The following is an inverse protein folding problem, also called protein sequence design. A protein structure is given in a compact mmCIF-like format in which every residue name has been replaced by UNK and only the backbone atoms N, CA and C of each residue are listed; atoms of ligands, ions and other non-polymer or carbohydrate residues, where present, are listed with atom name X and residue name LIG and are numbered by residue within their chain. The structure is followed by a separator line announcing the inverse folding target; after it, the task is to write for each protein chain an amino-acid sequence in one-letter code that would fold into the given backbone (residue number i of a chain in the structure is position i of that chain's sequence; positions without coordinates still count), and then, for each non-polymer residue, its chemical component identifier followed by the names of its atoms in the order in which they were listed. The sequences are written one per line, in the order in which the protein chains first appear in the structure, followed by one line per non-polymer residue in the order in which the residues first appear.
data_IF_530151248526
#
_entry.id   IF_530151248526
#
_cell.length_a   1.000
_cell.length_b   1.000
_cell.length_c   1.000
_cell.angle_alpha   90.00
_cell.angle_beta   90.00
_cell.angle_gamma   90.00
#
_symmetry.space_group_name_H-M   'P 1'
#
loop_
_entity.id
_entity.type
_entity.pdbx_description
1 polymer ?
#
# COMPACT_ATOMS: atom_id res chain seq x y z
N UNK A 1 30.64 -5.25 29.32
CA UNK A 1 30.14 -6.61 28.37
C UNK A 1 29.71 -6.23 27.20
N UNK A 2 30.02 -6.00 25.75
CA UNK A 2 29.26 -5.63 24.58
C UNK A 2 28.64 -6.65 23.82
N UNK A 3 28.07 -7.13 23.59
CA UNK A 3 28.13 -8.53 22.78
C UNK A 3 27.89 -7.93 21.70
N UNK A 4 28.58 -8.02 20.97
CA UNK A 4 28.39 -8.26 19.37
C UNK A 4 28.06 -9.51 18.64
N UNK A 5 27.54 -9.42 17.71
CA UNK A 5 27.30 -10.47 16.97
C UNK A 5 26.79 -10.04 15.81
N UNK A 6 27.88 -10.16 14.73
CA UNK A 6 28.05 -10.28 12.88
C UNK A 6 27.42 -11.99 13.00
N UNK A 7 27.28 -12.72 12.05
CA UNK A 7 27.14 -12.43 10.47
C UNK A 7 26.11 -13.18 9.85
N UNK A 8 25.48 -12.97 8.87
CA UNK A 8 24.84 -14.02 7.78
C UNK A 8 25.66 -15.63 8.24
N UNK A 9 24.34 -16.41 7.82
CA UNK A 9 23.90 -17.67 6.99
C UNK A 9 22.78 -18.34 7.87
N UNK A 10 21.41 -18.70 7.02
CA UNK A 10 20.98 -19.50 7.02
C UNK A 10 19.60 -19.06 6.05
N UNK A 11 19.85 -19.90 4.61
CA UNK A 11 19.31 -20.32 3.56
C UNK A 11 17.89 -19.53 3.27
N UNK A 12 17.66 -18.38 1.93
CA UNK A 12 17.60 -18.79 0.91
C UNK A 12 16.85 -20.26 1.19
N UNK A 13 15.94 -20.85 2.46
CA UNK A 13 14.21 -20.84 2.24
C UNK A 13 13.28 -19.77 1.27
N UNK A 14 13.69 -20.75 -0.08
CA UNK A 14 12.69 -19.83 -0.74
C UNK A 14 10.85 -20.39 -0.50
N UNK A 15 10.11 -20.36 0.27
CA UNK A 15 8.97 -20.67 0.29
C UNK A 15 8.58 -20.51 -1.06
N UNK A 16 8.30 -21.42 -2.30
CA UNK A 16 7.31 -21.70 -2.96
C UNK A 16 6.23 -21.55 -2.79
N UNK A 17 5.64 -20.11 -1.96
CA UNK A 17 4.47 -19.66 -1.70
C UNK A 17 3.66 -19.56 -2.79
N UNK A 18 3.30 -19.99 -3.48
CA UNK A 18 1.92 -19.93 -4.72
C UNK A 18 1.59 -18.39 -4.39
N UNK A 19 1.96 -17.30 -5.31
CA UNK A 19 1.52 -16.16 -5.31
C UNK A 19 0.35 -16.03 -4.93
N UNK A 20 0.44 -15.25 -3.62
CA UNK A 20 -1.28 -15.62 -2.42
C UNK A 20 -2.20 -15.24 -3.37
N UNK A 21 -3.12 -15.89 -3.91
CA UNK A 21 -3.92 -15.98 -4.62
C UNK A 21 -4.61 -14.36 -4.02
N UNK A 22 -4.62 -13.83 -5.10
CA UNK A 22 -4.98 -12.40 -4.49
C UNK A 22 -5.22 -12.22 -3.04
N UNK A 23 -4.47 -12.21 -2.37
CA UNK A 23 -4.47 -11.57 -0.53
C UNK A 23 -5.74 -10.84 -0.60
N UNK A 24 -6.41 -11.47 -0.23
CA UNK A 24 -8.06 -10.76 -0.10
C UNK A 24 -8.15 -9.15 0.34
N UNK A 25 -8.01 -8.36 -0.48
CA UNK A 25 -8.34 -7.02 -0.29
C UNK A 25 -9.97 -6.91 0.38
N UNK A 26 -10.63 -7.54 0.82
CA UNK A 26 -11.76 -7.54 1.42
C UNK A 26 -11.75 -7.18 3.25
N UNK A 27 -11.80 -6.13 3.26
CA UNK A 27 -11.72 -5.08 4.36
C UNK A 27 -10.54 -4.20 4.48
N UNK A 28 -10.00 -4.17 3.67
CA UNK A 28 -8.89 -3.11 3.24
C UNK A 28 -9.58 -1.80 4.23
N UNK A 29 -8.31 -1.47 5.28
CA UNK A 29 -8.36 -0.41 6.09
C UNK A 29 -7.30 0.65 5.75
N UNK A 30 -7.47 1.63 5.12
CA UNK A 30 -6.46 2.65 5.21
C UNK A 30 -6.08 3.71 5.86
N UNK A 31 -4.95 4.16 6.85
CA UNK A 31 -4.53 5.04 7.21
C UNK A 31 -4.17 6.49 6.44
N UNK A 32 -4.70 7.76 6.93
CA UNK A 32 -3.68 8.89 6.45
C UNK A 32 -2.69 9.31 7.11
N UNK A 33 -1.58 9.43 6.15
CA UNK A 33 -0.35 9.61 7.10
C UNK A 33 -0.20 10.86 5.87
N UNK A 34 -0.32 12.47 6.59
CA UNK A 34 -0.02 13.58 6.26
C UNK A 34 1.50 13.67 5.45
N UNK A 35 1.46 14.02 4.02
CA UNK A 35 2.73 14.32 3.47
C UNK A 35 3.66 13.16 3.27
N UNK A 36 3.04 11.69 3.41
CA UNK A 36 4.05 10.77 2.36
C UNK A 36 3.88 10.54 1.19
N UNK A 37 4.59 11.09 0.58
CA UNK A 37 4.97 10.96 -0.91
C UNK A 37 6.00 10.43 -1.39
N UNK A 38 6.27 9.56 -2.54
CA UNK A 38 7.31 9.44 -3.13
C UNK A 38 7.20 9.07 -4.50
N UNK A 39 7.87 10.06 -5.55
CA UNK A 39 8.23 9.95 -7.15
C UNK A 39 6.28 10.30 -7.55
N UNK A 40 6.05 11.14 -6.67
CA UNK A 40 4.56 11.86 -7.64
C UNK A 40 3.63 10.82 -7.12
N UNK A 41 3.67 9.46 -6.24
CA UNK A 41 2.64 9.15 -5.78
C UNK A 41 2.47 9.49 -4.11
N UNK A 42 1.20 9.15 -3.72
CA UNK A 42 0.87 9.50 -2.20
C UNK A 42 0.65 8.07 -1.78
N UNK A 43 1.66 7.82 -0.72
CA UNK A 43 1.64 6.48 -0.26
C UNK A 43 0.25 6.65 1.53
N UNK A 44 -0.35 5.55 0.89
CA UNK A 44 -1.11 4.89 2.21
C UNK A 44 -0.75 4.24 2.87
N UNK A 45 -0.57 3.81 4.00
CA UNK A 45 -0.32 2.37 4.75
C UNK A 45 -1.74 1.95 5.28
N UNK A 46 -2.05 0.74 4.97
CA UNK A 46 -3.12 0.12 5.14
C UNK A 46 -3.36 -1.58 6.06
N UNK A 47 -4.17 -2.20 5.75
CA UNK A 47 -4.09 -3.32 6.77
C UNK A 47 -5.35 -4.34 5.74
N UNK A 48 -5.40 -5.43 5.49
CA UNK A 48 -6.39 -6.30 5.36
C UNK A 48 -6.09 -7.33 5.77
N UNK A 49 -5.11 -8.47 5.36
CA UNK A 49 -4.97 -9.72 5.59
C UNK A 49 -3.28 -9.86 6.47
N UNK A 50 -2.81 -8.62 6.29
CA UNK A 50 -1.40 -8.42 6.36
C UNK A 50 -1.29 -6.60 6.13
N UNK A 51 0.32 -6.08 6.40
CA UNK A 51 0.38 -4.52 6.45
C UNK A 51 0.36 -4.53 4.55
N UNK A 52 -0.60 -3.24 4.35
CA UNK A 52 -0.34 -3.62 2.73
C UNK A 52 -0.04 -1.57 3.02
N UNK A 53 0.86 -1.30 1.60
CA UNK A 53 1.24 0.02 0.77
C UNK A 53 -0.02 0.29 -0.09
N UNK A 54 -0.54 1.14 -0.08
CA UNK A 54 -1.22 1.88 -1.26
C UNK A 54 -0.45 3.19 -2.23
N UNK A 55 -0.35 2.70 -3.36
CA UNK A 55 0.27 3.73 -4.02
C UNK A 55 -0.84 4.78 -4.89
N UNK A 56 -1.23 5.77 -4.98
CA UNK A 56 -1.80 6.30 -6.15
C UNK A 56 -1.23 7.46 -6.35
N UNK A 57 -1.39 8.06 -7.78
CA UNK A 57 -0.71 9.25 -8.33
C UNK A 57 -1.66 10.37 -7.53
N UNK A 58 -0.26 11.65 -7.03
CA UNK A 58 -0.53 12.71 -6.16
C UNK A 58 -2.09 13.48 -6.81
N UNK A 59 -2.10 13.54 -8.68
CA UNK A 59 -3.09 14.11 -9.05
C UNK A 59 -4.12 13.72 -9.03
N UNK A 60 -4.46 11.93 -8.90
CA UNK A 60 -5.77 11.30 -8.62
C UNK A 60 -6.25 12.07 -7.27
N UNK A 61 -4.90 11.49 -5.81
CA UNK A 61 -5.16 11.90 -4.48
C UNK A 61 -6.05 13.71 -4.77
N UNK A 62 -5.56 14.36 -5.27
CA UNK A 62 -5.64 15.43 -5.10
C UNK A 62 -7.62 15.64 -5.83
N UNK A 63 -7.77 15.00 -7.04
CA UNK A 63 -9.20 15.22 -7.20
C UNK A 63 -10.39 14.56 -6.40
N UNK A 64 -9.72 13.14 -5.62
CA UNK A 64 -10.73 12.69 -4.75
C UNK A 64 -10.88 13.33 -3.72
N UNK A 65 -9.52 14.35 -3.15
CA UNK A 65 -9.51 15.08 -1.99
C UNK A 65 -10.83 16.22 -1.93
N UNK A 66 -10.53 16.58 -3.30
CA UNK A 66 -11.47 18.23 -3.62
C UNK A 66 -12.76 17.48 -4.01
N UNK A 67 -13.07 16.44 -4.04
CA UNK A 67 -14.45 15.95 -4.18
C UNK A 67 -14.95 16.03 -3.38
N UNK A 68 -14.69 14.75 -2.22
CA UNK A 68 -14.60 14.97 -0.71
C UNK A 68 -14.76 15.85 0.69
N UNK A 69 -14.65 16.83 0.01
CA UNK A 69 -14.27 18.10 1.00
C UNK A 69 -15.29 18.04 1.73
N UNK A 70 -15.51 18.77 2.89
CA UNK A 70 -14.52 18.54 3.76
C UNK A 70 -14.33 17.31 4.41
N UNK A 71 -14.77 16.34 4.10
CA UNK A 71 -14.61 14.67 4.77
C UNK A 71 -13.59 14.09 3.72
N UNK A 72 -12.36 14.04 4.66
CA UNK A 72 -10.95 13.74 4.25
C UNK A 72 -11.57 11.85 4.46
N UNK A 73 -11.69 10.94 5.17
CA UNK A 73 -12.43 9.79 5.85
C UNK A 73 -13.17 9.46 4.46
N UNK A 74 -13.64 9.94 4.00
CA UNK A 74 -14.51 9.17 3.01
C UNK A 74 -13.70 9.36 1.51
N UNK A 75 -12.79 10.37 1.40
CA UNK A 75 -11.71 10.07 0.11
C UNK A 75 -10.99 8.73 0.38
N UNK A 76 -10.62 8.73 1.85
CA UNK A 76 -9.40 7.25 2.10
C UNK A 76 -10.36 6.13 1.83
N UNK A 77 -11.34 6.23 2.47
CA UNK A 77 -12.26 5.14 1.62
C UNK A 77 -12.69 5.27 0.21
N UNK A 78 -12.37 6.03 -0.42
CA UNK A 78 -12.85 5.21 -2.12
C UNK A 78 -11.59 5.41 -2.37
N UNK A 79 -10.64 5.35 -2.09
CA UNK A 79 -9.14 4.98 -2.17
C UNK A 79 -9.04 3.37 -2.04
N UNK A 80 -9.68 3.30 -0.85
CA UNK A 80 -9.71 2.14 0.01
C UNK A 80 -10.55 1.10 -1.06
N UNK A 81 -11.78 1.65 -1.33
CA UNK A 81 -12.65 0.56 -2.40
C UNK A 81 -12.07 0.21 -3.58
N UNK A 82 -11.52 1.33 -3.79
CA UNK A 82 -11.15 1.73 -5.50
C UNK A 82 -9.63 0.37 -5.35
N UNK A 83 -8.62 0.46 -4.60
CA UNK A 83 -7.77 -0.39 -4.07
C UNK A 83 -8.26 -2.03 -4.46
N UNK A 84 -9.24 -1.73 -3.24
CA UNK A 84 -9.61 -3.00 -3.25
C UNK A 84 -9.72 -4.10 -4.46
N UNK A 85 -10.79 -3.25 -5.18
CA UNK A 85 -11.32 -3.96 -6.34
C UNK A 85 -10.64 -3.47 -7.84
N UNK A 86 -9.55 -2.64 -8.22
CA UNK A 86 -8.12 -2.61 -8.93
C UNK A 86 -7.48 -2.01 -8.72
N UNK A 87 -6.72 -2.79 -7.67
CA UNK A 87 -5.06 -2.81 -7.41
C UNK A 87 -4.87 -3.40 -7.82
N UNK A 88 -3.66 -3.06 -8.13
CA UNK A 88 -2.41 -4.14 -8.72
C UNK A 88 -1.04 -4.25 -7.71
N UNK A 89 -0.92 -5.02 -7.48
CA UNK A 89 0.27 -5.32 -7.05
C UNK A 89 1.27 -4.87 -7.49
N UNK A 90 2.43 -4.36 -7.13
CA UNK A 90 3.42 -3.79 -7.79
C UNK A 90 4.93 -4.32 -6.35
N UNK A 91 6.45 -4.39 -7.01
CA UNK A 91 7.07 -4.38 -6.41
C UNK A 91 7.88 -2.20 -6.61
N UNK A 92 7.53 -1.64 -5.90
CA UNK A 92 8.00 -0.41 -5.65
C UNK A 92 9.26 -0.34 -4.83
N UNK A 93 9.90 0.41 -5.02
CA UNK A 93 11.19 0.83 -4.06
C UNK A 93 11.59 -0.07 -2.99
N UNK A 94 11.92 -1.09 -4.04
CA UNK A 94 12.51 -2.91 -2.76
C UNK A 94 10.64 -3.41 -2.22
N UNK A 95 9.90 -2.22 -2.07
CA UNK A 95 8.96 -3.07 -1.14
C UNK A 95 7.27 -3.38 -2.07
N UNK A 96 6.63 -4.46 -1.36
CA UNK A 96 5.49 -4.61 -2.07
C UNK A 96 4.37 -3.83 -2.24
N UNK A 97 3.91 -3.07 -2.82
CA UNK A 97 2.68 -2.32 -2.95
C UNK A 97 1.53 -2.57 -4.09
N UNK A 98 0.62 -1.86 -3.51
CA UNK A 98 -1.03 -2.03 -4.10
C UNK A 98 -1.25 -1.04 -5.13
N UNK A 99 -0.61 -0.74 -6.20
CA UNK A 99 -0.76 0.56 -6.99
C UNK A 99 -2.44 1.01 -7.57
N UNK A 100 -2.95 1.77 -7.10
CA UNK A 100 -4.38 2.22 -7.82
C UNK A 100 -3.95 2.96 -8.37
N UNK A 101 -4.73 2.46 -9.99
CA UNK A 101 -4.42 3.28 -11.24
C UNK A 101 -5.37 4.15 -11.30
N UNK A 102 -5.90 5.14 -11.18
CA UNK A 102 -7.16 5.91 -11.25
C UNK A 102 -8.12 6.24 -12.97
N UNK A 103 -7.69 5.22 -13.55
CA UNK A 103 -7.84 5.51 -14.96
C UNK A 103 -8.42 3.86 -15.63
N UNK A 104 -9.16 3.05 -15.26
CA UNK A 104 -9.98 2.24 -15.30
C UNK A 104 -11.32 2.62 -15.43
#
# INVERSE_FOLDING_TARGET
MVLMASIASLLFDTPSEPPPTRPGLDGLTLHLRQGWTEDGYVCLPGHAAGPVLVMLPSTAWQRIVLRHRPNLSAAVAEVAAEASRHGRWRRMFGRRALLVDPAG
#
